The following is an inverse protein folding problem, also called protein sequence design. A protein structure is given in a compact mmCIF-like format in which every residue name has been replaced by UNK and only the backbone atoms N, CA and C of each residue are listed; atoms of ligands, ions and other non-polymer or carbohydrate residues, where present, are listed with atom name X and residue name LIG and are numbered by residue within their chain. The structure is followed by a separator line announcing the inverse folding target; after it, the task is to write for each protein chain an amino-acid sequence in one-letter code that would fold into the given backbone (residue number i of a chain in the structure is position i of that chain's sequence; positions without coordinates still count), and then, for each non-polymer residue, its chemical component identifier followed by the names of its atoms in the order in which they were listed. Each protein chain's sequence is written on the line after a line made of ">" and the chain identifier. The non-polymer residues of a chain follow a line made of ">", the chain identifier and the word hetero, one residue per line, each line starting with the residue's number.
data_IF_016004886480
#
_entry.id   IF_016004886480
#
_cell.length_a   1.000
_cell.length_b   1.000
_cell.length_c   1.000
_cell.angle_alpha   90.00
_cell.angle_beta   90.00
_cell.angle_gamma   90.00
#
_symmetry.space_group_name_H-M   'P 1'
#
loop_
_entity.id
_entity.type
_entity.pdbx_description
1 polymer ?
#
# COMPACT_ATOMS: atom_id res chain seq x y z
N UNK A 1 9.85 -8.65 7.70
CA UNK A 1 9.40 -7.92 6.73
C UNK A 1 9.28 -8.35 5.49
N UNK A 2 8.38 -8.53 4.77
CA UNK A 2 8.04 -9.32 3.36
C UNK A 2 8.24 -8.10 2.58
N UNK A 3 8.80 -7.42 1.98
CA UNK A 3 8.74 -6.69 0.58
C UNK A 3 7.77 -7.13 -0.45
N UNK A 4 8.09 -8.94 -0.31
CA UNK A 4 8.28 -9.32 -1.77
C UNK A 4 6.58 -9.93 -1.34
N UNK A 5 6.30 -10.47 -0.22
CA UNK A 5 4.70 -10.55 0.05
C UNK A 5 3.63 -9.24 -0.53
N UNK A 6 4.09 -7.95 0.16
CA UNK A 6 2.93 -6.55 -0.25
C UNK A 6 3.17 -6.42 -2.05
N UNK A 7 4.17 -6.94 -2.81
CA UNK A 7 4.42 -6.58 -3.89
C UNK A 7 3.63 -8.04 -4.95
N UNK A 8 4.06 -8.98 -4.06
CA UNK A 8 3.03 -9.85 -4.46
C UNK A 8 1.04 -9.75 -4.55
N UNK A 9 0.76 -9.42 -3.33
CA UNK A 9 -0.37 -9.02 -3.51
C UNK A 9 -0.78 -7.63 -4.18
N UNK A 10 0.23 -6.56 -4.35
CA UNK A 10 -0.68 -5.77 -5.54
C UNK A 10 -0.17 -6.07 -6.78
N UNK A 11 0.51 -7.18 -7.47
CA UNK A 11 0.47 -7.78 -8.16
C UNK A 11 -0.85 -8.39 -8.55
N UNK A 12 -1.27 -9.32 -7.71
CA UNK A 12 -2.46 -10.22 -7.79
C UNK A 12 -3.74 -9.43 -7.70
N UNK A 13 -4.10 -8.25 -6.96
CA UNK A 13 -5.08 -7.65 -6.71
C UNK A 13 -5.24 -6.56 -8.54
N UNK A 14 -4.24 -6.41 -9.14
CA UNK A 14 -4.25 -5.63 -10.37
C UNK A 14 -4.86 -6.87 -11.54
N UNK A 15 -3.96 -7.87 -11.55
CA UNK A 15 -4.64 -9.40 -12.42
C UNK A 15 -5.28 -10.33 -12.22
N UNK A 16 -5.30 -10.23 -11.09
CA UNK A 16 -6.68 -11.34 -10.20
C UNK A 16 -7.88 -11.37 -10.23
N UNK A 17 -8.33 -12.23 -11.53
CA UNK A 17 -10.51 -11.74 -11.14
C UNK A 17 -10.49 -12.42 -10.22
N UNK A 18 -11.42 -11.47 -9.63
CA UNK A 18 -12.49 -11.74 -8.55
C UNK A 18 -11.78 -11.26 -7.28
N UNK A 19 -10.29 -11.31 -7.30
CA UNK A 19 -9.23 -11.19 -5.80
C UNK A 19 -10.21 -9.97 -4.88
N UNK A 20 -10.40 -8.61 -6.12
CA UNK A 20 -10.72 -7.43 -5.31
C UNK A 20 -12.20 -7.72 -4.34
N UNK A 21 -12.87 -8.18 -5.34
CA UNK A 21 -14.56 -8.94 -4.72
C UNK A 21 -14.60 -9.68 -3.26
N UNK A 22 -13.07 -10.48 -3.26
CA UNK A 22 -13.18 -11.12 -2.24
C UNK A 22 -11.97 -10.53 -1.48
N UNK A 23 -11.22 -9.38 -1.54
CA UNK A 23 -10.56 -8.86 -0.22
C UNK A 23 -11.57 -8.02 0.20
N UNK A 24 -12.38 -6.97 -0.25
CA UNK A 24 -13.82 -6.94 0.44
C UNK A 24 -14.91 -7.52 1.20
N UNK A 25 -14.74 -8.57 0.67
CA UNK A 25 -15.76 -9.81 1.71
C UNK A 25 -15.21 -10.32 2.83
N UNK A 26 -13.92 -10.44 2.50
CA UNK A 26 -12.78 -11.46 3.37
C UNK A 26 -11.65 -11.15 3.16
N UNK A 27 -10.87 -9.59 3.54
CA UNK A 27 -9.93 -9.31 3.53
C UNK A 27 -8.60 -10.40 4.52
N UNK A 28 -9.16 -10.88 5.76
CA UNK A 28 -8.10 -11.50 6.14
C UNK A 28 -7.90 -12.89 5.52
N UNK A 29 -8.97 -14.19 4.70
CA UNK A 29 -8.88 -14.75 4.11
C UNK A 29 -7.84 -14.19 3.06
N UNK A 30 -8.04 -13.26 2.53
CA UNK A 30 -7.09 -13.17 1.17
C UNK A 30 -5.65 -12.42 1.81
N UNK A 31 -5.21 -12.31 2.48
CA UNK A 31 -4.20 -11.84 3.16
C UNK A 31 -3.29 -12.55 3.90
N UNK A 32 -3.75 -13.40 5.02
CA UNK A 32 -3.80 -15.20 4.99
C UNK A 32 -2.83 -15.95 3.02
N UNK A 33 -3.01 -15.73 2.75
CA UNK A 33 -2.44 -16.51 1.25
C UNK A 33 -0.83 -15.30 0.92
N UNK A 34 -0.44 -14.71 1.35
CA UNK A 34 0.49 -14.15 1.10
C UNK A 34 1.51 -14.35 2.61
N UNK A 35 2.77 -13.88 2.87
CA UNK A 35 3.89 -13.80 3.79
C UNK A 35 3.67 -12.44 3.98
N UNK A 36 2.90 -12.16 5.44
CA UNK A 36 2.73 -10.99 5.04
C UNK A 36 3.23 -10.97 7.12
N UNK A 37 3.35 -9.60 7.59
CA UNK A 37 3.49 -9.61 9.30
C UNK A 37 1.90 -8.96 9.63
N UNK A 38 1.71 -8.63 10.95
CA UNK A 38 0.36 -8.47 11.08
C UNK A 38 0.59 -7.08 11.11
N UNK A 39 1.47 -5.93 11.24
CA UNK A 39 1.63 -4.82 11.16
C UNK A 39 1.38 -4.53 9.21
N UNK A 40 2.02 -5.59 8.17
CA UNK A 40 1.66 -5.22 6.94
C UNK A 40 0.15 -5.18 6.66
N UNK A 41 -0.67 -6.43 7.26
CA UNK A 41 -1.86 -6.82 7.21
C UNK A 41 -2.61 -5.76 7.61
N UNK A 42 -2.39 -4.84 8.33
CA UNK A 42 -2.77 -3.96 9.43
C UNK A 42 -2.75 -2.75 8.51
N UNK A 43 -1.75 -2.66 7.95
CA UNK A 43 -1.89 -1.19 7.09
C UNK A 43 -2.37 -1.54 5.65
N UNK A 44 -2.70 -2.80 5.49
CA UNK A 44 -3.71 -2.71 3.89
C UNK A 44 -4.43 -3.01 4.24
N UNK A 45 -5.09 -3.04 5.32
CA UNK A 45 -6.79 -3.14 5.66
C UNK A 45 -7.34 -1.43 5.90
N UNK A 46 -6.15 -0.95 6.52
CA UNK A 46 -6.50 0.54 6.88
C UNK A 46 -6.00 1.60 5.71
N UNK A 47 -5.66 1.09 4.50
CA UNK A 47 -4.91 1.53 3.19
C UNK A 47 -4.24 2.27 3.85
N UNK A 48 -3.23 2.18 4.97
CA UNK A 48 -2.12 3.35 4.78
C UNK A 48 -0.82 3.35 4.16
N UNK A 49 -1.28 4.34 2.87
CA UNK A 49 -0.20 4.09 2.32
C UNK A 49 0.97 5.33 2.71
N UNK A 50 0.73 5.61 3.59
CA UNK A 50 2.28 6.30 3.98
C UNK A 50 3.24 5.66 4.89
N UNK A 51 2.43 4.51 5.90
CA UNK A 51 3.04 4.14 6.66
C UNK A 51 3.95 2.27 4.96
N UNK A 52 3.05 2.36 4.65
CA UNK A 52 3.52 1.06 3.23
C UNK A 52 4.97 1.68 2.46
N UNK A 53 4.78 3.00 2.64
CA UNK A 53 5.83 3.53 1.74
C UNK A 53 6.77 3.51 2.64
N UNK A 54 6.94 4.08 3.66
CA UNK A 54 7.77 4.26 4.96
C UNK A 54 8.88 2.78 4.91
N UNK A 55 7.69 2.15 5.13
CA UNK A 55 8.19 0.32 5.33
C UNK A 55 8.50 -0.26 3.98
N UNK A 56 9.00 0.71 3.08
CA UNK A 56 9.77 0.88 1.98
C UNK A 56 8.93 -0.51 0.69
N UNK A 57 8.03 -0.22 0.61
CA UNK A 57 7.13 -0.60 -0.55
C UNK A 57 7.63 0.25 -1.83
N UNK A 58 7.17 -0.57 -3.09
CA UNK A 58 8.16 0.62 -4.21
C UNK A 58 6.74 1.60 -4.61
N UNK A 59 7.25 2.42 -5.15
CA UNK A 59 6.15 3.71 -4.88
C UNK A 59 5.04 3.41 -5.96
N UNK A 60 5.76 2.28 -6.85
CA UNK A 60 4.44 1.94 -7.88
C UNK A 60 3.76 1.06 -7.86
N UNK A 61 4.33 -0.10 -7.01
CA UNK A 61 3.83 -1.10 -6.55
C UNK A 61 2.43 -0.49 -5.56
N UNK A 62 2.78 0.51 -4.53
CA UNK A 62 2.32 0.76 -3.89
C UNK A 62 0.91 1.96 -4.33
N UNK A 63 1.09 2.48 -5.40
CA UNK A 63 0.07 2.77 -6.61
C UNK A 63 -0.84 2.37 -6.71
N UNK A 64 0.04 1.10 -7.42
CA UNK A 64 -0.85 -0.24 -7.96
C UNK A 64 -1.95 -0.38 -7.48
N UNK A 65 -1.24 -1.11 -5.78
CA UNK A 65 -2.29 -1.99 -4.80
C UNK A 65 -3.55 -0.17 -4.34
N UNK A 66 -2.74 0.67 -3.94
CA UNK A 66 -3.69 1.17 -3.43
C UNK A 66 -5.42 2.13 -4.49
N UNK A 67 -4.83 2.20 -5.48
CA UNK A 67 -5.44 2.26 -6.86
C UNK A 67 -6.52 0.60 -6.87
N UNK A 68 -6.25 -0.55 -7.18
CA UNK A 68 -6.31 -1.80 -6.93
C UNK A 68 -7.55 -2.04 -5.61
N UNK A 69 -7.31 -0.75 -4.30
CA UNK A 69 -8.04 -1.08 -3.41
C UNK A 69 -8.82 0.29 -3.17
N UNK A 70 -9.03 0.39 -4.37
CA UNK A 70 -9.85 1.86 -4.49
C UNK A 70 -9.60 3.46 -4.50
N UNK A 71 -8.50 3.48 -3.52
CA UNK A 71 -7.96 4.73 -2.90
C UNK A 71 -7.51 5.68 -4.31
N UNK A 72 -8.04 6.90 -4.35
CA UNK A 72 -7.61 7.49 -5.77
C UNK A 72 -5.97 8.67 -5.18
N UNK A 73 -5.33 8.65 -6.28
CA UNK A 73 -4.16 9.07 -6.45
C UNK A 73 -3.56 10.05 -5.54
N UNK A 74 -4.99 10.97 -5.61
CA UNK A 74 -4.53 12.40 -4.80
C UNK A 74 -4.97 11.92 -3.69
N UNK A 75 -5.98 10.76 -2.99
CA UNK A 75 -5.61 10.48 -1.70
C UNK A 75 -5.06 10.02 -0.96
N UNK A 76 -3.61 9.39 -1.78
CA UNK A 76 -2.77 8.35 -1.37
C UNK A 76 -1.52 8.79 -0.46
N UNK A 77 -1.81 10.86 -0.91
CA UNK A 77 -0.62 11.39 -0.69
C UNK A 77 -1.40 12.86 0.15
N UNK A 78 -1.70 12.97 1.07
CA UNK A 78 -2.52 14.43 1.04
C UNK A 78 -1.55 15.47 1.67
N UNK A 79 -1.69 16.53 1.28
CA UNK A 79 -0.81 17.77 0.62
C UNK A 79 -0.12 17.60 2.09
N UNK A 80 1.59 17.36 2.12
CA UNK A 80 1.74 17.95 2.96
C UNK A 80 2.95 16.70 3.03
N UNK A 81 2.74 15.49 2.58
CA UNK A 81 3.48 14.47 3.05
C UNK A 81 5.44 14.19 2.28
N UNK A 82 5.24 14.89 1.15
CA UNK A 82 6.32 15.09 0.36
C UNK A 82 7.23 16.85 1.07
N UNK A 83 6.42 17.03 1.93
CA UNK A 83 7.16 18.42 2.41
C UNK A 83 8.03 18.45 3.31
N UNK A 84 7.84 16.92 3.83
CA UNK A 84 8.59 16.81 5.13
C UNK A 84 9.86 16.13 4.73
N UNK A 85 9.75 15.93 3.48
CA UNK A 85 10.88 14.86 3.09
C UNK A 85 12.13 15.73 2.53
N UNK A 86 11.73 16.88 2.36
CA UNK A 86 12.81 17.58 0.98
C UNK A 86 13.40 18.09 2.64
N UNK A 87 14.60 18.27 2.06
CA UNK A 87 15.86 18.75 3.17
C UNK A 87 15.69 20.08 2.84
N UNK A 88 15.30 21.11 3.96
CA UNK A 88 15.21 22.49 4.16
C UNK A 88 16.63 23.19 3.59
N UNK A 89 16.76 23.53 2.80
CA UNK A 89 17.47 24.35 1.96
C UNK A 89 17.34 25.68 2.53
N UNK A 90 18.11 25.82 3.80
CA UNK A 90 18.63 27.18 4.80
C UNK A 90 18.80 28.20 3.64
N UNK A 91 18.59 29.03 3.40
CA UNK A 91 18.29 30.23 3.00
C UNK A 91 19.11 31.20 4.29
N UNK A 92 20.71 31.25 4.43
CA UNK A 92 20.90 32.43 4.28
C UNK A 92 22.29 32.25 3.79
#
# INVERSE_FOLDING_TARGET
>A
MSIVGLNHLARDLEHAAGLRERFDGAPDEVLAAYTLTADECDAVRQRDAAWLLAAGMNPVALRNLMVSLGVAHDAMYPDGLLDEAAPRRGGA
#
